data_IF_051841882856
#
_entry.id   IF_051841882856
#
_cell.length_a   1.000
_cell.length_b   1.000
_cell.length_c   1.000
_cell.angle_alpha   90.00
_cell.angle_beta   90.00
_cell.angle_gamma   90.00
#
_symmetry.space_group_name_H-M   'P 1'
#
loop_
_entity.id
_entity.type
_entity.pdbx_description
1 polymer ?
#
# COMPACT_ATOMS: atom_id res chain seq x y z
N UNK A 1 -5.66 -6.01 17.62
CA UNK A 1 -5.09 -6.74 16.38
C UNK A 1 -4.65 -5.60 15.60
N UNK A 2 -3.15 -5.90 15.15
CA UNK A 2 -2.51 -5.39 13.97
C UNK A 2 -3.61 -5.59 12.79
N UNK A 3 -2.81 -4.58 11.62
CA UNK A 3 -2.67 -5.31 9.98
C UNK A 3 -3.10 -6.68 9.90
N UNK A 4 -1.66 -6.98 10.47
CA UNK A 4 -1.49 -8.75 9.57
C UNK A 4 -2.33 -9.39 10.18
N UNK A 5 -2.29 -9.22 11.54
CA UNK A 5 -3.71 -10.56 11.92
C UNK A 5 -4.80 -10.04 11.61
N UNK A 6 -5.43 -9.09 11.11
CA UNK A 6 -6.83 -9.13 10.25
C UNK A 6 -6.26 -9.28 8.84
N UNK A 7 -5.57 -9.18 7.99
CA UNK A 7 -5.29 -9.44 6.91
C UNK A 7 -5.22 -11.20 6.13
N UNK A 8 -4.53 -11.94 7.69
CA UNK A 8 -4.21 -13.27 7.65
C UNK A 8 -5.44 -14.30 7.95
N UNK A 9 -6.10 -13.09 8.62
CA UNK A 9 -7.81 -13.78 8.74
C UNK A 9 -8.88 -14.12 7.41
N UNK A 10 -8.20 -13.01 6.76
CA UNK A 10 -9.16 -13.29 5.12
C UNK A 10 -8.03 -14.31 4.08
N UNK A 11 -9.60 -14.74 3.78
CA UNK A 11 -9.04 -15.92 3.09
C UNK A 11 -7.95 -15.18 1.36
N UNK A 12 -6.88 -16.26 0.85
CA UNK A 12 -6.24 -15.53 -0.10
C UNK A 12 -5.72 -14.54 0.04
N UNK A 13 -4.86 -14.52 1.33
CA UNK A 13 -3.63 -13.73 1.59
C UNK A 13 -2.70 -14.68 1.71
N UNK A 14 -1.28 -15.11 0.98
CA UNK A 14 -0.58 -16.09 1.46
C UNK A 14 1.04 -15.50 1.93
N UNK A 15 1.30 -14.00 1.40
CA UNK A 15 2.10 -13.51 1.63
C UNK A 15 2.06 -12.49 2.71
N UNK A 16 2.67 -11.72 3.58
CA UNK A 16 2.67 -10.52 4.04
C UNK A 16 4.17 -10.28 5.05
N UNK A 17 4.73 -9.00 4.23
CA UNK A 17 5.92 -8.89 4.38
C UNK A 17 5.68 -7.35 4.85
N UNK A 18 6.30 -7.33 6.55
CA UNK A 18 5.58 -5.61 6.95
C UNK A 18 7.18 -5.64 7.67
N UNK A 19 7.27 -4.22 7.79
CA UNK A 19 8.52 -3.83 8.44
C UNK A 19 8.68 -2.38 9.11
N UNK A 20 8.37 -1.66 10.71
CA UNK A 20 8.75 -0.37 10.43
C UNK A 20 9.39 0.09 10.05
N UNK A 21 9.31 1.68 9.44
CA UNK A 21 10.23 2.13 9.08
C UNK A 21 11.13 1.74 7.75
N UNK A 22 10.30 1.20 6.89
CA UNK A 22 10.75 0.61 5.63
C UNK A 22 10.64 1.59 4.84
N UNK A 23 11.72 2.00 3.82
CA UNK A 23 11.58 3.44 2.83
C UNK A 23 11.45 2.08 1.81
N UNK A 24 11.30 3.22 0.84
CA UNK A 24 10.73 2.46 -0.68
C UNK A 24 12.41 1.45 -1.03
N UNK A 25 13.47 1.95 -1.00
CA UNK A 25 14.62 1.32 -1.47
C UNK A 25 14.57 -0.34 -1.32
N UNK A 26 14.48 -0.23 0.38
CA UNK A 26 14.35 -1.51 1.06
C UNK A 26 12.84 -2.00 0.32
N UNK A 27 11.65 -1.54 0.58
CA UNK A 27 10.88 -2.34 -0.05
C UNK A 27 10.81 -2.61 -1.49
N UNK A 28 11.79 -2.32 -2.30
CA UNK A 28 12.09 -2.87 -3.98
C UNK A 28 12.58 -3.52 -3.76
N UNK A 29 13.73 -4.10 -2.92
CA UNK A 29 15.03 -4.82 -2.68
C UNK A 29 14.18 -6.30 -2.42
N UNK A 30 12.75 -5.75 -1.54
CA UNK A 30 11.93 -6.97 -0.66
C UNK A 30 10.82 -7.43 -1.64
N UNK A 31 10.54 -6.73 -2.45
CA UNK A 31 9.84 -6.92 -3.49
C UNK A 31 10.14 -7.71 -4.75
N UNK A 32 11.17 -7.78 -5.01
CA UNK A 32 11.88 -8.70 -5.69
C UNK A 32 11.85 -10.14 -5.71
N UNK A 33 12.66 -10.18 -4.30
CA UNK A 33 12.30 -11.48 -3.88
C UNK A 33 11.29 -12.57 -3.47
N UNK A 34 9.70 -11.46 -3.11
CA UNK A 34 8.96 -11.81 -3.29
C UNK A 34 7.86 -11.83 -3.97
N UNK A 35 8.50 -11.73 -5.27
CA UNK A 35 7.83 -11.45 -6.77
C UNK A 35 8.14 -12.98 -7.29
N UNK A 36 9.54 -13.52 -6.74
CA UNK A 36 10.13 -15.00 -7.10
C UNK A 36 9.23 -15.55 -6.50
N UNK A 37 8.89 -15.51 -5.28
CA UNK A 37 8.40 -16.32 -4.21
C UNK A 37 6.79 -16.83 -5.36
N UNK A 38 6.02 -15.79 -5.58
CA UNK A 38 4.35 -15.70 -6.04
C UNK A 38 4.32 -14.61 -6.84
N UNK A 39 4.92 -15.51 -8.26
CA UNK A 39 4.93 -14.87 -9.59
C UNK A 39 3.59 -14.41 -10.48
N UNK A 40 2.53 -15.01 -9.58
CA UNK A 40 1.38 -14.86 -10.49
C UNK A 40 -0.21 -14.65 -9.40
N UNK A 41 0.24 -13.65 -8.09
CA UNK A 41 -0.36 -13.16 -7.65
C UNK A 41 -0.90 -11.95 -7.73
N UNK A 42 -2.00 -11.29 -6.91
CA UNK A 42 -2.29 -10.05 -7.21
C UNK A 42 -1.63 -9.49 -5.71
N UNK A 43 -1.22 -8.20 -5.74
CA UNK A 43 0.16 -7.53 -4.97
C UNK A 43 -0.57 -6.09 -4.10
N UNK A 44 -0.82 -6.20 -3.49
CA UNK A 44 -0.63 -4.80 -2.10
C UNK A 44 0.44 -4.69 -1.10
N UNK A 45 0.16 -3.50 -1.43
CA UNK A 45 1.44 -2.07 -0.76
C UNK A 45 1.06 -1.11 -0.50
N UNK A 46 1.51 -0.84 0.59
CA UNK A 46 1.00 0.35 1.03
C UNK A 46 2.35 1.47 1.17
N UNK A 47 2.49 2.58 0.40
CA UNK A 47 3.80 3.47 -0.31
C UNK A 47 3.84 5.00 0.16
N UNK A 48 5.05 5.30 0.82
CA UNK A 48 5.36 6.66 0.99
C UNK A 48 5.05 7.52 2.04
N UNK A 49 4.89 6.13 3.39
CA UNK A 49 4.63 6.67 4.64
C UNK A 49 5.93 7.10 5.17
N UNK A 50 7.27 6.61 4.94
CA UNK A 50 8.07 6.75 5.42
C UNK A 50 9.19 7.44 4.20
N UNK A 51 9.88 9.08 4.39
CA UNK A 51 10.55 9.54 3.72
C UNK A 51 10.17 10.34 2.19
N UNK A 52 10.90 11.04 1.20
CA UNK A 52 10.23 11.17 0.09
C UNK A 52 10.18 10.23 -0.64
N UNK A 53 9.40 10.50 -1.56
CA UNK A 53 9.86 9.38 -2.83
C UNK A 53 10.32 9.98 -4.24
N UNK A 54 11.32 9.71 -4.75
CA UNK A 54 11.59 10.11 -6.01
C UNK A 54 11.05 9.27 -6.94
N UNK A 55 10.37 9.58 -8.42
CA UNK A 55 9.40 9.04 -9.42
C UNK A 55 10.20 7.82 -9.80
N UNK A 56 11.47 8.10 -10.25
CA UNK A 56 12.29 6.65 -10.45
C UNK A 56 12.15 5.96 -9.48
N UNK A 57 12.34 5.50 -8.49
CA UNK A 57 12.07 4.73 -7.29
C UNK A 57 10.55 4.23 -7.40
N UNK A 58 9.77 4.89 -7.47
CA UNK A 58 8.16 3.94 -7.49
C UNK A 58 8.00 3.70 -9.22
N UNK A 59 8.56 4.16 -10.03
CA UNK A 59 8.64 3.49 -11.78
C UNK A 59 9.41 2.25 -11.27
N UNK A 60 10.65 1.84 -10.68
CA UNK A 60 11.32 0.86 -10.64
C UNK A 60 9.88 -0.12 -9.79
N UNK A 61 9.67 0.25 -8.71
CA UNK A 61 8.53 -0.78 -7.99
C UNK A 61 7.45 -1.32 -8.83
N UNK A 62 6.93 -0.24 -9.45
CA UNK A 62 5.76 -0.68 -10.26
C UNK A 62 6.48 -1.34 -11.79
N UNK A 63 7.60 -1.73 -12.28
CA UNK A 63 7.73 -2.50 -13.31
C UNK A 63 8.20 -3.98 -12.63
N UNK A 64 8.47 -3.83 -11.07
CA UNK A 64 8.55 -5.26 -10.65
C UNK A 64 7.16 -6.03 -10.75
N UNK A 65 6.37 -5.37 -10.49
CA UNK A 65 4.53 -6.11 -10.51
C UNK A 65 3.71 -5.34 -12.20
N UNK A 66 4.51 -5.17 -12.91
CA UNK A 66 3.72 -4.73 -14.03
C UNK A 66 2.90 -5.97 -14.64
N UNK A 67 3.38 -7.17 -14.62
CA UNK A 67 3.02 -8.20 -15.27
C UNK A 67 2.11 -9.09 -14.29
N UNK A 68 2.04 -8.97 -12.95
CA UNK A 68 0.65 -9.52 -11.81
C UNK A 68 -1.05 -9.10 -12.24
N UNK A 69 -1.75 -10.11 -11.90
CA UNK A 69 -3.06 -9.87 -12.54
C UNK A 69 -3.47 -8.73 -11.77
N UNK A 70 -3.26 -7.85 -10.80
CA UNK A 70 -3.69 -6.94 -9.94
C UNK A 70 -2.80 -6.31 -9.23
N UNK A 71 -2.44 -5.17 -9.17
CA UNK A 71 -1.84 -4.30 -7.87
C UNK A 71 -2.87 -3.19 -7.31
N UNK A 72 -2.49 -3.59 -6.52
CA UNK A 72 -3.58 -1.86 -5.19
C UNK A 72 -2.23 -1.78 -4.68
N UNK A 73 -1.89 -0.12 -5.06
CA UNK A 73 -1.21 0.62 -4.08
C UNK A 73 -1.80 1.71 -2.87
N UNK A 74 -1.93 1.21 -1.76
CA UNK A 74 -2.49 2.53 -0.40
C UNK A 74 -1.67 3.79 -0.60
N UNK A 75 -1.68 4.50 -0.94
CA UNK A 75 -1.24 6.20 -0.24
C UNK A 75 -0.65 6.03 1.03
N UNK A 76 -0.14 7.43 0.94
CA UNK A 76 -0.28 7.57 2.46
C UNK A 76 -0.95 8.88 3.13
N UNK A 77 -1.15 8.76 4.32
CA UNK A 77 -2.15 9.69 4.97
C UNK A 77 -1.31 10.15 6.33
N UNK A 78 0.12 9.81 6.44
CA UNK A 78 1.14 10.61 7.51
C UNK A 78 1.15 12.03 7.47
N UNK A 79 0.99 12.54 8.58
CA UNK A 79 1.45 13.93 8.80
C UNK A 79 3.01 14.40 8.94
N UNK A 80 2.79 14.30 7.16
CA UNK A 80 4.73 14.77 7.31
C UNK A 80 4.95 15.49 6.08
N UNK A 81 5.76 16.53 5.99
CA UNK A 81 5.96 17.28 4.78
C UNK A 81 5.76 16.69 3.51
N UNK A 82 6.41 15.48 3.15
CA UNK A 82 6.46 14.95 2.25
C UNK A 82 5.02 14.34 1.36
N UNK A 83 4.27 14.05 2.62
CA UNK A 83 2.72 13.18 2.24
C UNK A 83 2.42 14.13 0.84
N UNK A 84 2.34 15.06 0.22
CA UNK A 84 1.32 15.11 -0.68
C UNK A 84 2.33 14.94 -2.03
N UNK A 85 3.34 15.88 -1.76
CA UNK A 85 4.52 15.06 -3.05
C UNK A 85 4.17 13.82 -3.38
N UNK A 86 4.28 12.49 -2.50
CA UNK A 86 4.54 11.10 -2.88
C UNK A 86 3.33 10.85 -3.22
N UNK A 87 2.29 11.49 -3.00
CA UNK A 87 0.81 10.87 -3.42
C UNK A 87 0.74 11.78 -4.30
N UNK A 88 1.32 12.50 -5.17
CA UNK A 88 1.30 12.93 -6.30
C UNK A 88 2.36 12.46 -7.54
N UNK A 89 3.21 11.55 -7.09
CA UNK A 89 4.25 10.84 -7.66
C UNK A 89 3.20 9.20 -7.59
N UNK A 90 2.91 8.62 -6.87
CA UNK A 90 1.91 7.75 -7.24
C UNK A 90 1.36 7.57 -7.82
N UNK A 91 0.37 8.43 -7.91
CA UNK A 91 -0.94 9.05 -8.88
C UNK A 91 0.01 8.70 -10.36
N UNK A 92 0.35 9.57 -10.26
CA UNK A 92 1.15 10.07 -12.05
C UNK A 92 1.48 8.83 -12.14
N UNK A 93 2.37 7.97 -11.74
CA UNK A 93 3.21 6.70 -11.79
C UNK A 93 2.44 5.90 -11.80
N UNK A 94 0.99 5.51 -11.17
CA UNK A 94 -0.09 4.44 -11.37
C UNK A 94 -0.30 4.52 -12.42
N UNK A 95 -1.36 5.97 -13.01
CA UNK A 95 -1.33 6.02 -14.09
C UNK A 95 -0.75 5.51 -15.48
N UNK A 96 0.38 5.09 -16.06
CA UNK A 96 0.58 4.41 -16.70
C UNK A 96 0.81 2.96 -16.93
N UNK A 97 -0.01 2.35 -16.06
CA UNK A 97 -0.35 0.47 -15.46
C UNK A 97 -1.27 0.24 -14.93
N UNK A 98 -1.91 -0.52 -16.50
CA UNK A 98 -3.17 -0.63 -16.61
C UNK A 98 -3.57 -2.00 -15.47
N UNK A 99 -2.78 -2.51 -14.58
CA UNK A 99 -3.09 -3.41 -13.64
C UNK A 99 -2.96 -2.48 -12.19
N UNK A 100 -2.71 -1.52 -12.43
CA UNK A 100 -2.15 -1.13 -10.77
C UNK A 100 -3.67 -0.24 -10.32
N UNK A 101 -3.69 -0.05 -9.30
CA UNK A 101 -5.38 0.77 -8.84
C UNK A 101 -4.59 1.60 -7.48
N UNK A 102 -4.92 2.69 -7.29
CA UNK A 102 -4.69 3.62 -5.93
C UNK A 102 -6.00 3.61 -5.36
N UNK A 103 -5.82 2.89 -4.04
CA UNK A 103 -6.26 3.28 -3.10
C UNK A 103 -6.16 4.70 -1.89
N UNK A 104 -6.81 5.80 -2.35
CA UNK A 104 -6.72 6.90 -1.38
C UNK A 104 -7.47 6.94 -0.04
N UNK A 105 -6.18 6.36 0.34
CA UNK A 105 -6.19 6.24 1.95
C UNK A 105 -5.77 7.60 2.47
N UNK A 106 -5.36 8.84 1.91
CA UNK A 106 -5.12 10.06 2.52
C UNK A 106 -6.66 10.70 2.35
N UNK A 107 -7.57 10.72 1.66
CA UNK A 107 -8.92 11.42 1.27
C UNK A 107 -9.73 10.37 2.30
N UNK A 108 -9.66 9.04 2.39
CA UNK A 108 -10.59 8.57 2.85
C UNK A 108 -10.65 8.43 4.50
N UNK A 109 -9.18 9.18 5.08
CA UNK A 109 -8.68 9.06 6.69
C UNK A 109 -8.84 10.50 6.94
N UNK A 110 -9.23 11.42 5.87
CA UNK A 110 -9.26 12.77 6.11
C UNK A 110 -10.60 13.80 6.93
N UNK A 111 -10.04 13.89 8.49
CA UNK A 111 -11.05 14.40 9.09
C UNK A 111 -11.47 13.11 10.48
N UNK A 112 -10.65 12.08 9.85
CA UNK A 112 -10.87 10.98 11.06
C UNK A 112 -9.83 10.37 11.72
N UNK A 113 -9.86 11.10 12.73
CA UNK A 113 -8.23 11.20 13.81
C UNK A 113 -9.01 10.05 14.46
N UNK A 114 -9.88 9.35 14.73
CA UNK A 114 -10.47 7.85 15.11
C UNK A 114 -9.16 6.60 14.52
N UNK A 115 -9.32 7.14 13.20
CA UNK A 115 -8.82 5.76 12.93
C UNK A 115 -6.82 5.62 12.59
N UNK A 116 -6.54 6.82 13.91
CA UNK A 116 -5.21 6.48 14.09
C UNK A 116 -5.07 6.41 15.28
N UNK A 117 -3.70 6.26 16.04
CA UNK A 117 -3.11 6.36 17.04
C UNK A 117 -2.66 7.90 17.83
N UNK A 118 -2.53 7.99 18.83
CA UNK A 118 -2.23 9.32 19.15
C UNK A 118 -1.00 10.28 18.51
N UNK A 119 -0.01 9.33 17.99
CA UNK A 119 0.98 9.56 16.58
C UNK A 119 0.42 10.17 15.89
N UNK A 120 -0.50 10.02 15.14
CA UNK A 120 -1.30 10.56 13.82
C UNK A 120 -0.56 9.24 12.60
N UNK A 121 0.56 8.41 12.92
CA UNK A 121 0.54 7.97 11.90
C UNK A 121 0.29 6.36 11.91
N UNK A 122 0.24 5.98 12.96
CA UNK A 122 0.17 4.38 13.05
C UNK A 122 -1.33 4.47 12.79
N UNK A 123 -2.13 3.25 12.95
CA UNK A 123 -3.56 3.37 13.00
C UNK A 123 -4.25 2.43 14.37
N UNK A 124 -5.20 2.51 14.73
CA UNK A 124 -6.11 2.39 16.05
C UNK A 124 -6.68 1.09 15.37
N UNK A 125 -7.29 0.42 16.39
CA UNK A 125 -7.77 -1.04 16.25
C UNK A 125 -9.01 -0.44 14.56
N UNK A 126 -9.96 0.55 15.03
CA UNK A 126 -10.74 1.23 14.02
C UNK A 126 -10.76 1.67 12.91
N UNK A 127 -8.87 2.00 12.59
CA UNK A 127 -8.77 2.44 11.67
C UNK A 127 -7.51 1.18 10.50
N UNK A 128 -7.51 0.20 11.43
CA UNK A 128 -6.90 -0.87 10.74
C UNK A 128 -8.08 -1.85 10.39
N UNK A 129 -9.30 -1.69 10.70
CA UNK A 129 -10.31 -2.39 10.31
C UNK A 129 -10.71 -1.74 8.79
N UNK A 130 -10.93 -0.58 9.01
CA UNK A 130 -11.60 0.11 7.75
C UNK A 130 -10.36 0.17 6.90
N UNK A 131 -9.36 -0.18 6.87
CA UNK A 131 -7.90 -0.06 6.08
C UNK A 131 -8.21 -1.40 5.19
N UNK A 132 -8.26 -2.59 6.24
CA UNK A 132 -8.26 -3.98 5.53
C UNK A 132 -9.45 -4.19 5.23
N UNK A 133 -10.55 -3.78 5.66
CA UNK A 133 -12.15 -3.73 4.56
C UNK A 133 -11.67 -3.00 3.55
N UNK A 134 -11.56 -1.91 3.30
CA UNK A 134 -11.31 -1.08 2.05
C UNK A 134 -10.43 -1.85 1.01
N UNK A 135 -9.35 -2.41 1.36
CA UNK A 135 -8.49 -3.10 0.35
C UNK A 135 -9.16 -4.48 0.12
N UNK A 136 -9.61 -5.27 0.91
CA UNK A 136 -10.02 -6.53 0.56
C UNK A 136 -11.46 -6.17 -0.48
N UNK A 137 -12.30 -5.32 -0.12
CA UNK A 137 -13.19 -4.51 -1.04
C UNK A 137 -12.78 -4.77 -2.91
N UNK A 138 -11.78 -3.72 -2.64
CA UNK A 138 -11.03 -3.54 -3.99
C UNK A 138 -10.69 -4.68 -4.66
N UNK A 139 -9.68 -5.59 -3.66
CA UNK A 139 -9.30 -7.14 -4.51
C UNK A 139 -10.41 -7.80 -4.96
N UNK A 140 -11.54 -7.78 -4.25
CA UNK A 140 -12.45 -8.81 -4.59
C UNK A 140 -13.22 -8.06 -6.08
N UNK A 141 -13.66 -6.92 -5.76
CA UNK A 141 -14.09 -5.89 -7.18
C UNK A 141 -13.44 -5.68 -8.51
N UNK A 142 -11.86 -6.33 -8.35
CA UNK A 142 -11.47 -6.40 -9.47
C UNK A 142 -10.78 -8.00 -10.05
N UNK A 143 -11.39 -8.97 -9.24
CA UNK A 143 -10.91 -10.28 -9.04
C UNK A 143 -12.50 -10.77 -10.15
N UNK A 144 -13.48 -9.81 -10.38
CA UNK A 144 -14.59 -10.32 -10.81
C UNK A 144 -14.61 -9.88 -12.18
#
# INVERSE_FOLDING_TARGET
MGIRSKLEAKEHISLINARVGRQAPELLAVMRVDQSSVPSSPVVFNLGNNNALTEATVVEIFEIVKNQPQVIVVNTAVPRAWKDSNNAIISKVASRYSNVKVVDWDRISKGRPELFAPDGVHLSPAGSDVYVDLVVSVLVKTAA
#
